data_IF_606209205170
#
_entry.id   IF_606209205170
#
_cell.length_a   1.000
_cell.length_b   1.000
_cell.length_c   1.000
_cell.angle_alpha   90.00
_cell.angle_beta   90.00
_cell.angle_gamma   90.00
#
_symmetry.space_group_name_H-M   'P 1'
#
loop_
_entity.id
_entity.type
_entity.pdbx_description
1 polymer ?
#
# COMPACT_ATOMS: atom_id res chain seq x y z
N UNK A 1 55.66 -39.85 69.46
CA UNK A 1 54.58 -39.75 70.89
C UNK A 1 54.10 -38.68 71.06
N UNK A 2 53.14 -38.74 71.30
CA UNK A 2 51.69 -38.00 71.90
C UNK A 2 51.28 -36.85 71.54
N UNK A 3 51.17 -36.12 70.64
CA UNK A 3 49.41 -36.18 70.52
C UNK A 3 48.86 -34.66 71.90
N UNK A 4 48.56 -33.61 71.84
CA UNK A 4 47.42 -32.92 72.50
C UNK A 4 47.34 -31.81 71.68
N UNK A 5 45.44 -31.74 71.21
CA UNK A 5 45.62 -30.50 70.20
C UNK A 5 44.78 -29.52 71.50
N UNK A 6 45.10 -27.99 70.68
CA UNK A 6 44.45 -26.64 71.83
C UNK A 6 43.64 -26.26 70.18
N UNK A 7 42.65 -26.35 70.24
CA UNK A 7 41.37 -25.68 68.75
C UNK A 7 41.43 -23.90 69.47
N UNK A 8 41.65 -23.72 68.44
CA UNK A 8 41.68 -21.56 68.58
C UNK A 8 40.87 -21.85 67.32
N UNK A 9 39.46 -21.41 67.72
CA UNK A 9 38.30 -20.85 66.42
C UNK A 9 38.74 -19.91 66.35
N UNK A 10 39.20 -18.95 64.92
CA UNK A 10 39.40 -17.97 64.34
C UNK A 10 37.70 -17.48 63.53
N UNK A 11 37.37 -16.54 63.27
CA UNK A 11 36.07 -16.08 62.49
C UNK A 11 36.17 -16.32 61.07
N UNK A 12 35.85 -16.78 60.15
CA UNK A 12 35.74 -16.28 58.74
C UNK A 12 34.57 -15.17 58.54
N UNK A 13 35.80 -14.06 58.00
CA UNK A 13 35.07 -13.18 57.20
C UNK A 13 34.80 -13.44 55.58
N UNK A 14 33.79 -13.73 55.78
CA UNK A 14 33.42 -13.83 54.09
C UNK A 14 33.48 -12.95 53.69
N UNK A 15 33.74 -12.40 52.57
CA UNK A 15 34.02 -11.08 51.72
C UNK A 15 32.90 -11.52 50.51
N UNK A 16 31.60 -10.60 50.83
CA UNK A 16 31.08 -10.79 50.03
C UNK A 16 31.06 -10.15 48.78
N UNK A 17 31.81 -10.41 48.04
CA UNK A 17 32.01 -9.65 46.67
C UNK A 17 30.74 -9.88 46.03
N UNK A 18 30.14 -8.59 46.14
CA UNK A 18 28.73 -8.02 45.44
C UNK A 18 29.22 -7.95 43.84
N UNK A 19 29.03 -8.88 42.64
CA UNK A 19 29.23 -8.71 41.52
C UNK A 19 28.09 -7.77 40.83
N UNK A 20 27.66 -6.20 40.83
CA UNK A 20 26.93 -5.59 40.36
C UNK A 20 27.09 -6.20 38.74
N UNK A 21 26.34 -6.92 38.71
CA UNK A 21 26.05 -6.52 37.13
C UNK A 21 25.56 -6.22 36.90
N UNK A 22 26.14 -4.76 35.80
CA UNK A 22 25.19 -4.08 35.08
C UNK A 22 24.76 -4.83 33.93
N UNK A 23 23.31 -4.86 34.14
CA UNK A 23 22.33 -5.38 32.95
C UNK A 23 22.57 -4.05 32.08
N UNK A 24 22.85 -4.55 30.86
CA UNK A 24 22.76 -2.95 29.86
C UNK A 24 21.13 -3.04 30.12
N UNK A 25 20.49 -1.47 30.01
CA UNK A 25 19.60 -0.72 30.05
C UNK A 25 19.31 -1.00 28.33
N UNK A 26 18.63 -2.73 28.07
CA UNK A 26 18.00 -2.64 26.72
C UNK A 26 17.11 -1.75 26.71
N UNK A 27 16.62 -0.34 25.74
CA UNK A 27 15.82 -0.03 25.69
C UNK A 27 14.44 -0.71 25.00
N UNK A 28 14.17 -1.26 25.45
CA UNK A 28 12.99 -2.33 25.64
C UNK A 28 11.44 -1.37 24.39
N UNK A 29 12.09 -1.02 22.92
CA UNK A 29 11.43 0.18 22.59
C UNK A 29 9.69 -0.49 22.89
N UNK A 30 8.89 0.83 23.43
CA UNK A 30 7.94 0.05 24.18
C UNK A 30 6.80 0.30 23.02
N UNK A 31 6.29 -1.45 22.90
CA UNK A 31 5.71 -2.03 21.32
C UNK A 31 4.54 -0.60 21.32
N UNK A 32 4.65 -0.27 20.25
CA UNK A 32 3.15 0.76 20.39
C UNK A 32 2.20 -0.02 20.14
N UNK A 33 0.97 0.59 20.42
CA UNK A 33 -0.61 0.24 20.12
C UNK A 33 -0.73 1.02 18.98
N UNK A 34 -1.16 -0.14 18.10
CA UNK A 34 -1.60 0.00 16.10
C UNK A 34 -3.30 -0.61 16.57
N UNK A 35 -3.91 -0.50 17.61
CA UNK A 35 -5.15 -0.76 17.23
C UNK A 35 -6.09 0.43 17.53
N UNK A 36 -5.30 1.79 17.63
CA UNK A 36 -5.66 3.42 17.43
C UNK A 36 -4.98 3.74 15.84
N UNK A 37 -5.62 4.51 15.13
CA UNK A 37 -4.28 5.25 14.22
C UNK A 37 -5.19 6.76 14.33
N UNK A 38 -4.24 7.64 13.91
CA UNK A 38 -2.93 7.89 13.91
C UNK A 38 -2.36 7.49 15.20
N UNK A 39 -0.91 6.99 15.55
CA UNK A 39 -0.22 6.79 16.71
C UNK A 39 0.02 7.60 17.37
N UNK A 40 -0.54 8.10 18.30
CA UNK A 40 -0.15 9.49 19.50
C UNK A 40 1.17 9.30 19.74
N UNK A 41 1.65 10.83 19.48
CA UNK A 41 3.04 11.25 19.87
C UNK A 41 3.24 10.92 21.68
N UNK A 42 4.47 11.07 22.12
CA UNK A 42 4.39 10.76 23.05
C UNK A 42 4.63 12.40 23.92
N UNK A 43 3.75 12.23 25.02
CA UNK A 43 3.90 13.98 25.32
C UNK A 43 5.74 13.80 26.00
N UNK A 44 5.89 15.00 25.51
CA UNK A 44 7.20 15.37 26.34
C UNK A 44 7.32 16.10 27.40
N UNK A 45 8.17 16.17 28.22
CA UNK A 45 8.14 16.95 29.63
C UNK A 45 8.74 18.65 29.07
N UNK A 46 8.21 19.51 29.37
CA UNK A 46 8.24 20.84 29.42
C UNK A 46 10.13 20.87 30.19
N UNK A 47 10.91 21.26 29.13
CA UNK A 47 12.35 21.61 29.38
C UNK A 47 12.13 22.94 30.76
N UNK A 48 12.91 22.27 31.47
CA UNK A 48 13.35 23.19 32.77
C UNK A 48 14.78 23.82 32.42
N UNK A 49 15.54 23.77 31.33
CA UNK A 49 16.64 24.51 31.24
C UNK A 49 16.75 25.44 30.47
N UNK A 50 16.97 27.01 31.04
CA UNK A 50 16.71 28.24 30.71
C UNK A 50 17.32 28.37 29.23
N UNK A 51 19.01 27.96 29.08
CA UNK A 51 19.69 28.31 28.66
C UNK A 51 19.72 27.38 27.06
N UNK A 52 19.38 27.52 26.01
CA UNK A 52 18.78 27.08 25.17
C UNK A 52 19.98 26.12 24.62
N UNK A 53 21.16 26.22 24.66
CA UNK A 53 22.31 26.07 24.10
C UNK A 53 22.89 24.68 24.98
N UNK A 54 22.43 24.68 26.47
CA UNK A 54 22.37 23.72 27.17
C UNK A 54 21.15 22.37 27.45
N UNK A 55 20.15 23.04 26.29
CA UNK A 55 18.74 22.20 26.60
C UNK A 55 19.42 20.78 25.30
N UNK A 56 18.74 19.58 25.94
CA UNK A 56 18.47 18.32 25.12
C UNK A 56 17.32 18.17 24.70
N UNK A 57 17.50 18.21 22.99
CA UNK A 57 16.20 17.75 22.38
C UNK A 57 15.80 16.34 22.43
N UNK A 58 14.43 16.22 23.14
CA UNK A 58 13.80 15.03 22.68
C UNK A 58 14.13 14.05 21.84
N UNK A 59 14.41 12.74 21.37
CA UNK A 59 14.58 11.77 20.12
C UNK A 59 13.44 12.24 19.58
N UNK A 60 13.54 12.39 17.96
CA UNK A 60 12.20 12.90 17.42
C UNK A 60 11.41 11.54 17.39
N UNK A 61 9.93 11.20 17.53
CA UNK A 61 8.90 10.23 17.20
C UNK A 61 8.84 9.76 15.44
N UNK A 62 8.82 8.58 15.36
CA UNK A 62 8.94 8.21 14.41
C UNK A 62 7.87 6.77 14.24
N UNK A 63 7.15 6.41 13.47
CA UNK A 63 6.65 5.32 13.93
C UNK A 63 6.86 4.81 12.49
N UNK A 64 7.68 3.56 12.54
CA UNK A 64 7.98 2.49 11.74
C UNK A 64 6.86 1.30 11.77
N UNK A 65 7.46 0.64 10.83
CA UNK A 65 6.70 -0.52 10.10
C UNK A 65 7.15 -1.76 11.19
N UNK A 66 6.45 -2.71 11.62
CA UNK A 66 6.70 -3.51 12.50
C UNK A 66 8.12 -4.61 11.77
N UNK A 67 8.88 -4.84 12.62
CA UNK A 67 10.09 -5.88 12.04
C UNK A 67 9.90 -6.86 10.67
N UNK A 68 10.73 -7.05 9.93
CA UNK A 68 10.33 -7.78 8.89
C UNK A 68 8.32 -7.61 8.34
N UNK A 69 7.68 -6.68 8.24
CA UNK A 69 6.86 -6.20 7.28
C UNK A 69 7.13 -6.33 6.32
N UNK A 70 6.35 -7.07 5.40
CA UNK A 70 6.73 -7.03 3.77
C UNK A 70 6.72 -6.63 3.06
N UNK A 71 7.21 -5.89 2.20
CA UNK A 71 6.45 -5.14 0.75
C UNK A 71 5.21 -5.70 0.17
N UNK A 72 4.04 -5.09 -0.38
CA UNK A 72 3.01 -5.36 -0.59
C UNK A 72 2.76 -4.97 -2.39
N UNK A 73 2.71 -5.82 -2.58
CA UNK A 73 1.99 -5.53 -4.11
C UNK A 73 0.59 -6.15 -4.25
N UNK A 74 -0.36 -5.13 -5.14
CA UNK A 74 -1.84 -5.56 -5.42
C UNK A 74 -1.61 -5.06 -7.42
N UNK A 75 -1.43 -6.49 -8.04
CA UNK A 75 -2.06 -6.07 -9.44
C UNK A 75 -3.62 -6.28 -9.71
N UNK A 76 -4.12 -5.69 -9.95
CA UNK A 76 -5.76 -5.61 -10.31
C UNK A 76 -6.04 -5.12 -11.75
N UNK A 77 -6.38 -6.53 -12.82
CA UNK A 77 -6.63 -6.35 -14.16
C UNK A 77 -8.50 -5.62 -14.28
N UNK A 78 -8.22 -5.43 -15.18
CA UNK A 78 -9.81 -4.37 -15.30
C UNK A 78 -10.46 -5.30 -16.16
N UNK A 79 -11.69 -5.64 -16.10
CA UNK A 79 -12.57 -6.79 -16.93
C UNK A 79 -12.19 -8.15 -17.28
N UNK A 80 -10.86 -8.06 -17.27
CA UNK A 80 -10.58 -9.36 -17.54
C UNK A 80 -10.96 -10.95 -16.95
N UNK A 81 -11.33 -11.38 -17.73
CA UNK A 81 -12.41 -12.91 -18.07
C UNK A 81 -11.65 -13.96 -17.14
N UNK A 82 -12.34 -14.95 -16.05
CA UNK A 82 -11.92 -15.55 -15.42
C UNK A 82 -11.09 -16.79 -16.16
N UNK A 83 -11.76 -17.38 -17.23
CA UNK A 83 -11.01 -18.19 -18.29
C UNK A 83 -10.32 -17.77 -19.79
N UNK A 84 -9.77 -16.54 -19.41
CA UNK A 84 -8.93 -15.45 -20.21
C UNK A 84 -7.44 -16.11 -19.99
N UNK A 85 -7.02 -16.11 -19.12
CA UNK A 85 -5.55 -16.11 -18.80
C UNK A 85 -5.42 -17.83 -18.44
N UNK A 86 -4.15 -18.42 -19.46
CA UNK A 86 -3.28 -19.83 -19.48
C UNK A 86 -3.14 -20.01 -17.86
N UNK A 87 -3.56 -19.29 -17.10
CA UNK A 87 -2.37 -19.89 -15.30
C UNK A 87 -3.93 -20.37 -15.31
N UNK A 88 -5.13 -19.97 -15.43
CA UNK A 88 -6.58 -20.79 -15.15
C UNK A 88 -7.19 -21.58 -16.43
N UNK A 89 -5.97 -22.33 -17.46
CA UNK A 89 -6.44 -22.49 -18.40
C UNK A 89 -7.10 -21.85 -19.56
N UNK A 90 -7.23 -20.64 -20.02
CA UNK A 90 -7.19 -19.87 -21.07
C UNK A 90 -6.56 -19.98 -22.13
N UNK A 91 -6.98 -19.17 -23.16
CA UNK A 91 -6.35 -19.28 -24.54
C UNK A 91 -5.12 -18.33 -24.58
N UNK A 92 -5.19 -17.14 -23.51
CA UNK A 92 -4.22 -15.76 -23.83
C UNK A 92 -3.34 -16.24 -23.03
N UNK A 93 -2.03 -16.69 -24.10
CA UNK A 93 -0.37 -16.76 -22.99
C UNK A 93 -0.49 -15.74 -22.18
N UNK A 94 -0.32 -15.92 -20.94
CA UNK A 94 0.44 -14.65 -19.97
C UNK A 94 1.56 -15.68 -18.90
N UNK A 95 2.54 -15.52 -19.79
CA UNK A 95 3.86 -16.38 -19.06
C UNK A 95 4.69 -15.56 -17.73
N UNK A 96 4.34 -14.47 -17.58
CA UNK A 96 4.50 -13.97 -16.36
C UNK A 96 3.88 -14.30 -15.00
N UNK A 97 2.27 -14.44 -15.43
CA UNK A 97 1.35 -14.83 -14.78
C UNK A 97 1.80 -16.46 -14.10
N UNK A 98 1.48 -17.17 -15.00
CA UNK A 98 1.90 -18.53 -15.13
C UNK A 98 2.92 -19.09 -14.06
N UNK A 99 3.56 -18.08 -14.50
CA UNK A 99 5.39 -18.52 -13.43
C UNK A 99 4.74 -17.94 -11.84
N UNK A 100 4.04 -16.41 -11.56
CA UNK A 100 3.59 -16.30 -10.26
C UNK A 100 2.80 -17.45 -9.41
N UNK A 101 2.17 -17.89 -10.75
CA UNK A 101 1.10 -19.14 -10.21
C UNK A 101 1.34 -20.55 -10.02
N UNK A 102 2.36 -20.55 -10.34
CA UNK A 102 3.38 -21.82 -10.38
C UNK A 102 4.30 -21.69 -9.30
N UNK A 103 4.26 -20.74 -8.38
CA UNK A 103 5.50 -20.43 -7.01
C UNK A 103 4.74 -19.91 -5.85
N UNK A 104 2.92 -20.15 -6.37
CA UNK A 104 2.14 -19.34 -5.64
C UNK A 104 1.03 -20.43 -5.01
N UNK A 105 0.05 -19.33 -4.77
CA UNK A 105 -1.37 -19.71 -4.99
C UNK A 105 -2.40 -19.55 -5.86
N UNK A 106 -3.31 -20.33 -6.54
CA UNK A 106 -4.74 -20.10 -7.31
C UNK A 106 -5.71 -19.88 -6.29
N UNK A 107 -7.14 -19.41 -6.95
CA UNK A 107 -7.81 -19.27 -6.23
C UNK A 107 -9.34 -19.77 -7.27
N UNK A 108 -9.64 -20.69 -7.20
CA UNK A 108 -11.12 -20.82 -8.16
C UNK A 108 -12.39 -19.98 -7.67
N UNK A 109 -12.03 -19.95 -5.97
CA UNK A 109 -13.33 -19.48 -5.27
C UNK A 109 -13.28 -17.77 -4.51
N UNK A 110 -12.35 -17.13 -5.37
CA UNK A 110 -12.49 -15.83 -5.35
C UNK A 110 -13.27 -14.69 -5.98
N UNK A 111 -13.67 -14.01 -5.08
CA UNK A 111 -14.90 -13.39 -5.67
C UNK A 111 -14.91 -11.83 -5.52
N UNK A 112 -15.19 -11.00 -6.43
CA UNK A 112 -15.06 -9.22 -6.65
C UNK A 112 -16.43 -9.23 -6.55
N UNK A 113 -16.95 -7.93 -6.69
CA UNK A 113 -18.17 -7.55 -6.88
C UNK A 113 -18.33 -7.16 -8.55
N UNK A 114 -19.79 -7.09 -8.79
CA UNK A 114 -20.20 -7.38 -10.49
C UNK A 114 -19.46 -5.93 -11.12
N UNK A 115 -18.83 -4.88 -10.59
CA UNK A 115 -18.52 -3.71 -11.52
C UNK A 115 -16.96 -2.92 -10.52
N UNK A 116 -16.68 -2.25 -11.40
CA UNK A 116 -15.19 -1.96 -10.98
C UNK A 116 -15.31 -0.49 -9.84
N UNK A 117 -15.95 0.00 -9.47
CA UNK A 117 -15.64 0.52 -8.33
C UNK A 117 -16.59 0.26 -7.08
N UNK A 118 -17.59 -0.68 -7.36
CA UNK A 118 -18.03 -1.60 -6.16
C UNK A 118 -16.37 -2.37 -5.49
N UNK A 119 -16.28 -2.77 -6.47
CA UNK A 119 -14.67 -4.02 -6.16
C UNK A 119 -13.79 -3.41 -5.76
N UNK A 120 -13.32 -2.17 -6.32
CA UNK A 120 -12.44 -0.94 -5.95
C UNK A 120 -12.43 -0.56 -4.29
N UNK A 121 -13.77 0.08 -4.13
CA UNK A 121 -13.91 0.52 -2.83
C UNK A 121 -13.89 -0.83 -1.82
N UNK A 122 -14.47 -1.88 -2.10
CA UNK A 122 -14.39 -3.31 -1.26
C UNK A 122 -13.15 -3.65 -0.91
N UNK A 123 -11.79 -3.53 -1.86
CA UNK A 123 -10.77 -3.83 -1.79
C UNK A 123 -9.93 -3.02 -1.25
N UNK A 124 -9.94 -1.72 -1.01
CA UNK A 124 -9.36 -1.10 -0.54
C UNK A 124 -9.95 -0.29 0.65
N UNK A 125 -10.72 -0.99 1.37
CA UNK A 125 -11.16 -0.68 2.62
C UNK A 125 -10.89 -1.91 3.39
N UNK A 126 -11.84 -2.86 2.92
CA UNK A 126 -11.75 -4.38 3.29
C UNK A 126 -13.86 -4.49 3.96
N UNK A 127 -14.14 -3.40 2.97
CA UNK A 127 -15.92 -3.64 3.85
C UNK A 127 -16.32 -3.74 2.41
N UNK A 128 -17.72 -4.27 3.01
CA UNK A 128 -18.95 -4.28 2.01
C UNK A 128 -19.14 -2.80 0.89
N UNK A 129 -18.88 -3.26 -0.64
CA UNK A 129 -19.26 -1.79 -1.49
C UNK A 129 -20.57 -1.00 -1.39
N UNK A 130 -21.46 -1.55 -0.48
CA UNK A 130 -22.86 -0.50 0.13
C UNK A 130 -22.35 0.07 1.41
N UNK A 131 -21.27 -0.33 2.36
CA UNK A 131 -21.06 0.35 3.60
C UNK A 131 -20.09 1.66 2.81
N UNK A 132 -19.27 1.53 1.53
CA UNK A 132 -18.59 2.53 0.97
C UNK A 132 -19.38 3.78 0.32
N UNK A 133 -20.93 3.49 0.40
CA UNK A 133 -21.75 4.31 -0.47
C UNK A 133 -20.91 3.98 -1.77
N UNK A 134 -20.87 3.05 -2.48
CA UNK A 134 -20.52 2.41 -4.21
C UNK A 134 -21.33 1.54 -4.50
N UNK A 135 -22.87 1.53 -4.12
CA UNK A 135 -24.13 0.47 -4.95
C UNK A 135 -23.88 0.26 -6.45
N UNK A 136 -22.77 0.96 -7.10
CA UNK A 136 -22.90 1.12 -8.81
C UNK A 136 -21.38 1.91 -8.73
N UNK A 137 -21.07 1.85 -10.04
CA UNK A 137 -19.77 2.71 -10.58
C UNK A 137 -20.45 4.44 -10.00
N UNK A 138 -19.53 5.11 -9.65
CA UNK A 138 -19.40 6.28 -9.38
C UNK A 138 -19.80 7.66 -10.00
N UNK A 139 -19.98 7.32 -11.35
CA UNK A 139 -20.39 7.94 -12.42
C UNK A 139 -22.28 7.80 -12.28
N UNK A 140 -22.34 6.59 -11.63
CA UNK A 140 -23.86 6.15 -11.60
C UNK A 140 -24.00 6.45 -9.64
N UNK A 141 -23.36 7.37 -9.10
CA UNK A 141 -23.95 7.47 -7.64
C UNK A 141 -25.43 8.20 -7.55
N UNK A 142 -26.34 8.15 -6.41
CA UNK A 142 -27.56 8.70 -6.23
C UNK A 142 -27.32 9.44 -5.06
N UNK A 143 -28.42 10.21 -4.46
CA UNK A 143 -28.62 10.77 -3.02
C UNK A 143 -28.76 9.80 -1.89
N UNK A 144 -28.74 8.75 -2.40
CA UNK A 144 -29.57 7.46 -0.55
C UNK A 144 -28.49 7.02 -0.65
N UNK A 145 -28.34 6.23 1.17
CA UNK A 145 -26.89 5.59 1.58
C UNK A 145 -27.20 4.40 0.47
N UNK A 146 -26.14 3.61 0.66
CA UNK A 146 -25.51 2.85 -0.28
C UNK A 146 -24.75 2.80 -1.03
N UNK A 147 -25.43 4.11 -2.14
CA UNK A 147 -24.56 4.68 -3.41
C UNK A 147 -24.60 6.02 -3.82
N UNK A 148 -23.96 6.62 -2.30
CA UNK A 148 -23.67 7.86 -2.98
C UNK A 148 -22.81 8.45 -3.23
N UNK A 149 -21.87 7.39 -3.80
CA UNK A 149 -20.25 7.87 -4.40
C UNK A 149 -18.88 8.06 -3.35
N UNK A 150 -19.77 8.62 -2.41
CA UNK A 150 -19.11 9.08 -0.89
C UNK A 150 -18.80 7.69 -0.07
N UNK A 151 -17.63 7.27 0.18
CA UNK A 151 -17.24 7.13 1.39
C UNK A 151 -17.25 7.64 2.27
N UNK A 152 -17.99 7.05 3.44
CA UNK A 152 -17.98 7.80 4.57
C UNK A 152 -16.87 7.47 5.33
N UNK A 153 -16.53 8.33 6.54
CA UNK A 153 -15.31 8.81 7.48
C UNK A 153 -14.96 7.53 8.35
N UNK A 154 -16.16 7.08 8.60
CA UNK A 154 -15.93 5.93 9.48
C UNK A 154 -15.72 4.56 8.50
N UNK A 155 -15.35 4.54 7.64
CA UNK A 155 -14.21 3.54 6.52
C UNK A 155 -12.77 4.33 6.15
N UNK A 156 -12.03 3.85 7.30
CA UNK A 156 -10.69 4.09 6.74
C UNK A 156 -9.89 3.02 5.18
N UNK A 157 -9.17 3.87 4.67
CA UNK A 157 -8.95 3.46 3.35
C UNK A 157 -7.29 2.40 3.96
N UNK A 158 -7.38 1.41 3.20
CA UNK A 158 -5.96 0.25 3.45
C UNK A 158 -4.75 1.52 3.22
N UNK A 159 -4.83 1.96 2.61
CA UNK A 159 -3.19 3.08 2.16
C UNK A 159 -2.67 3.61 3.09
N UNK A 160 -4.47 4.16 3.59
CA UNK A 160 -4.11 5.02 5.30
C UNK A 160 -3.45 4.31 6.14
N UNK A 161 -4.26 3.06 6.47
CA UNK A 161 -3.53 2.17 7.19
C UNK A 161 -2.36 2.24 7.47
N UNK A 162 -1.68 1.31 6.17
CA UNK A 162 -0.04 1.37 5.96
C UNK A 162 0.19 2.05 5.96
N UNK A 163 0.41 3.54 5.56
CA UNK A 163 0.87 4.54 5.82
C UNK A 163 0.94 5.31 6.97
N UNK A 164 -0.18 4.95 8.35
CA UNK A 164 0.08 5.14 9.61
C UNK A 164 0.83 4.30 10.02
N UNK A 165 1.08 3.40 10.12
CA UNK A 165 1.43 2.05 10.33
C UNK A 165 3.15 2.19 9.99
N UNK A 166 3.74 3.21 9.20
CA UNK A 166 5.05 3.56 8.55
C UNK A 166 5.72 3.18 7.38
N UNK A 167 4.14 2.29 6.09
CA UNK A 167 5.11 2.28 5.12
C UNK A 167 4.89 3.17 4.12
N UNK A 168 5.48 3.32 2.97
CA UNK A 168 5.74 4.31 1.85
C UNK A 168 4.47 3.67 0.94
N UNK A 169 3.41 4.39 0.28
CA UNK A 169 2.24 4.26 -0.16
C UNK A 169 2.31 4.72 -1.12
N UNK A 170 1.86 3.70 -2.86
CA UNK A 170 1.95 4.06 -4.14
C UNK A 170 0.64 3.55 -4.62
N UNK A 171 0.10 4.17 -5.48
CA UNK A 171 -1.17 4.25 -6.58
C UNK A 171 -0.78 4.46 -8.23
N UNK A 172 -1.10 3.68 -8.90
CA UNK A 172 -0.79 3.71 -10.77
C UNK A 172 -2.14 3.15 -11.74
N UNK A 173 -2.18 3.53 -12.09
CA UNK A 173 -3.37 3.07 -13.21
C UNK A 173 -4.87 3.89 -12.27
N UNK A 174 -5.54 3.03 -13.16
CA UNK A 174 -7.07 2.90 -12.71
C UNK A 174 -7.70 3.59 -11.32
N UNK A 175 -8.07 4.29 -10.82
CA UNK A 175 -8.40 4.86 -9.51
C UNK A 175 -9.96 4.25 -8.92
N UNK A 176 -10.57 5.02 -9.71
CA UNK A 176 -12.70 4.66 -9.44
C UNK A 176 -12.92 4.88 -8.72
N UNK A 177 -12.51 5.58 -7.13
CA UNK A 177 -13.24 5.35 -6.29
C UNK A 177 -13.63 6.99 -5.95
N UNK A 178 -12.90 8.10 -6.82
CA UNK A 178 -13.59 9.32 -6.65
C UNK A 178 -14.93 10.02 -7.46
N UNK A 179 -16.10 10.06 -6.75
CA UNK A 179 -17.27 10.83 -7.51
C UNK A 179 -16.45 11.65 -8.67
N UNK A 180 -17.43 11.78 -9.93
CA UNK A 180 -17.31 12.72 -11.20
C UNK A 180 -17.01 13.78 -10.75
N UNK A 181 -18.15 14.35 -9.82
CA UNK A 181 -17.99 15.50 -9.61
C UNK A 181 -17.06 16.48 -8.60
N UNK A 182 -16.03 15.59 -8.33
CA UNK A 182 -14.74 15.88 -7.16
C UNK A 182 -13.55 16.34 -8.25
N UNK A 183 -13.76 15.25 -9.39
CA UNK A 183 -12.72 15.66 -10.33
C UNK A 183 -12.22 16.53 -11.41
N UNK A 184 -12.31 18.00 -10.46
CA UNK A 184 -11.61 19.08 -11.09
C UNK A 184 -10.66 19.83 -9.91
N UNK A 185 -10.19 20.72 -10.68
CA UNK A 185 -8.89 21.55 -10.47
C UNK A 185 -9.58 22.37 -9.34
N UNK A 186 -10.85 22.57 -8.54
CA UNK A 186 -11.96 22.63 -7.40
C UNK A 186 -11.71 22.15 -6.42
N UNK A 187 -11.48 21.31 -6.74
CA UNK A 187 -11.54 20.22 -5.64
C UNK A 187 -13.16 19.54 -5.18
N UNK A 188 -13.70 19.61 -3.85
CA UNK A 188 -12.56 19.06 -2.62
C UNK A 188 -11.91 17.38 -3.30
N UNK A 189 -10.36 17.27 -2.43
CA UNK A 189 -9.54 16.44 -2.82
C UNK A 189 -9.56 15.35 -2.08
N UNK A 190 -10.47 15.19 -0.62
CA UNK A 190 -10.60 14.20 -0.26
C UNK A 190 -11.01 12.93 -0.59
N UNK A 191 -11.33 11.91 -1.59
CA UNK A 191 -11.42 11.23 -2.10
C UNK A 191 -10.62 10.50 -2.92
N UNK A 192 -9.81 11.54 -3.33
CA UNK A 192 -8.51 11.69 -4.38
C UNK A 192 -8.01 10.36 -3.60
N UNK A 193 -6.75 9.76 -4.67
CA UNK A 193 -5.91 8.99 -4.01
C UNK A 193 -4.79 9.64 -2.86
N UNK A 194 -4.26 11.19 -3.26
CA UNK A 194 -3.02 11.37 -2.23
C UNK A 194 -3.69 11.92 -1.02
N UNK A 195 -5.74 12.05 -0.92
CA UNK A 195 -6.04 12.28 0.36
C UNK A 195 -6.25 10.63 1.11
N UNK A 196 -6.33 9.60 0.05
CA UNK A 196 -6.63 8.02 0.96
C UNK A 196 -5.77 7.69 1.30
N UNK A 197 -4.60 8.15 1.82
CA UNK A 197 -3.98 7.58 2.45
C UNK A 197 -2.52 7.29 1.08
N UNK A 198 -2.39 7.29 -0.03
CA UNK A 198 -1.20 6.99 -1.11
C UNK A 198 -0.57 7.88 -1.46
N UNK A 199 0.90 7.95 -0.74
CA UNK A 199 2.08 8.89 -0.70
C UNK A 199 2.23 9.42 -2.29
N UNK A 200 2.22 8.49 -3.13
CA UNK A 200 2.29 8.77 -4.42
C UNK A 200 1.04 8.30 -5.61
N UNK A 201 0.13 8.95 -6.55
CA UNK A 201 -0.16 8.45 -7.45
C UNK A 201 0.03 9.00 -8.57
N UNK A 202 -0.36 7.80 -9.88
CA UNK A 202 -0.09 8.48 -11.13
C UNK A 202 -0.78 7.26 -11.79
N UNK A 203 -1.85 7.99 -12.62
CA UNK A 203 -2.99 6.93 -13.80
C UNK A 203 -4.05 8.42 -13.79
N UNK A 204 -5.24 7.50 -13.89
CA UNK A 204 -6.79 8.21 -13.86
C UNK A 204 -7.30 7.82 -13.23
N UNK A 205 -8.35 8.86 -12.78
CA UNK A 205 -9.75 9.17 -11.99
C UNK A 205 -10.75 8.00 -12.38
N UNK A 206 -10.98 8.76 -13.68
CA UNK A 206 -12.82 7.91 -14.31
C UNK A 206 -12.89 6.67 -13.82
N UNK A 207 -14.27 5.94 -14.58
CA UNK A 207 -13.58 4.37 -14.80
C UNK A 207 -12.96 4.25 -15.65
N UNK A 208 -12.83 4.80 -17.17
CA UNK A 208 -12.48 4.01 -18.08
C UNK A 208 -11.27 5.17 -19.01
N UNK A 209 -10.35 4.87 -19.73
CA UNK A 209 -9.34 6.09 -20.47
C UNK A 209 -8.95 5.67 -21.65
N UNK A 210 -8.73 6.58 -22.47
CA UNK A 210 -8.29 6.27 -24.07
C UNK A 210 -6.36 5.73 -23.43
N UNK A 211 -6.44 4.87 -24.06
CA UNK A 211 -4.69 4.13 -23.73
C UNK A 211 -3.92 4.61 -24.38
N UNK A 212 -4.14 5.15 -25.78
CA UNK A 212 -3.02 6.34 -26.33
C UNK A 212 -2.85 7.44 -26.03
N UNK A 213 -3.84 8.31 -25.52
CA UNK A 213 -4.22 9.56 -25.07
C UNK A 213 -4.93 9.67 -24.07
N UNK A 214 -4.37 8.99 -22.72
CA UNK A 214 -5.37 8.97 -21.08
C UNK A 214 -5.47 10.68 -20.46
N UNK A 215 -5.91 10.81 -19.80
CA UNK A 215 -6.48 11.89 -19.24
C UNK A 215 -5.38 11.31 -17.74
N UNK A 216 -4.55 12.00 -17.94
CA UNK A 216 -3.52 11.29 -16.96
C UNK A 216 -3.40 12.70 -15.58
N UNK A 217 -3.44 12.28 -14.16
CA UNK A 217 -2.99 13.31 -13.06
C UNK A 217 -1.70 11.96 -12.09
N UNK A 218 -0.87 12.99 -12.26
CA UNK A 218 0.63 13.04 -10.90
C UNK A 218 0.09 13.98 -10.00
N UNK A 219 -0.47 12.73 -8.58
CA UNK A 219 -1.32 13.18 -7.43
C UNK A 219 -2.54 13.82 -7.99
N UNK A 220 -2.26 15.47 -7.64
CA UNK A 220 -3.61 16.12 -7.85
C UNK A 220 -3.70 16.78 -9.87
N UNK A 221 -2.18 16.66 -10.00
CA UNK A 221 -1.79 17.83 -10.98
C UNK A 221 -2.26 17.12 -12.62
N UNK A 222 -3.32 17.13 -13.14
CA UNK A 222 -3.18 16.84 -14.83
C UNK A 222 -1.72 16.99 -15.52
N UNK A 223 -1.26 15.86 -16.01
CA UNK A 223 -0.24 15.67 -16.77
C UNK A 223 -0.35 14.90 -17.88
N UNK A 224 -0.21 15.91 -19.11
CA UNK A 224 0.15 15.22 -20.75
C UNK A 224 0.81 13.93 -21.02
N UNK A 225 0.50 13.08 -21.75
CA UNK A 225 1.18 12.28 -22.13
C UNK A 225 1.59 12.74 -23.05
N UNK A 226 3.18 11.90 -23.11
CA UNK A 226 4.57 12.04 -24.26
C UNK A 226 3.96 11.74 -25.46
N UNK A 227 3.94 12.94 -26.78
CA UNK A 227 3.53 12.58 -27.65
C UNK A 227 4.29 11.92 -28.85
N UNK A 228 4.41 10.26 -28.30
CA UNK A 228 4.83 9.47 -29.02
C UNK A 228 4.07 8.33 -29.82
N UNK A 229 4.39 8.06 -31.19
CA UNK A 229 2.87 6.88 -31.84
C UNK A 229 2.98 5.74 -31.17
N UNK A 230 3.90 5.20 -30.26
CA UNK A 230 4.28 4.03 -29.60
C UNK A 230 3.78 3.87 -28.14
N UNK A 231 3.18 5.37 -27.94
CA UNK A 231 3.02 5.35 -25.83
C UNK A 231 1.91 4.26 -26.09
N UNK A 232 1.68 3.88 -25.08
CA UNK A 232 0.70 3.13 -24.19
C UNK A 232 0.97 3.23 -22.67
N UNK A 233 -0.49 3.67 -22.43
CA UNK A 233 -0.64 4.41 -20.83
C UNK A 233 -0.04 3.10 -20.05
N UNK A 234 -0.36 1.17 -20.08
CA UNK A 234 0.64 0.36 -19.50
C UNK A 234 1.97 0.42 -19.35
N UNK A 235 2.41 1.09 -20.35
CA UNK A 235 3.89 0.42 -20.76
C UNK A 235 4.50 1.45 -19.40
N UNK A 236 3.91 2.86 -19.48
CA UNK A 236 4.16 4.28 -19.20
C UNK A 236 3.67 3.43 -17.65
N UNK A 237 2.82 3.49 -16.95
CA UNK A 237 2.41 3.33 -15.46
C UNK A 237 3.19 2.91 -14.87
N UNK A 238 3.71 1.39 -15.81
CA UNK A 238 4.52 0.36 -15.41
C UNK A 238 5.60 0.72 -14.93
N UNK A 239 6.45 1.73 -16.27
CA UNK A 239 7.95 2.27 -15.48
C UNK A 239 7.52 3.00 -14.38
N UNK A 240 6.98 4.34 -14.61
CA UNK A 240 6.81 5.10 -13.45
C UNK A 240 6.41 3.95 -11.70
N UNK A 241 6.09 2.89 -12.00
CA UNK A 241 6.07 2.04 -10.82
C UNK A 241 7.18 1.65 -10.53
N UNK A 242 7.80 0.76 -11.53
CA UNK A 242 8.99 0.69 -11.29
C UNK A 242 10.01 1.50 -10.82
N UNK A 243 10.17 2.96 -11.36
CA UNK A 243 10.88 3.92 -11.10
C UNK A 243 11.07 4.46 -9.48
N UNK A 244 9.66 4.08 -9.11
CA UNK A 244 9.24 4.70 -7.93
C UNK A 244 9.66 3.68 -6.92
N UNK A 245 9.18 2.39 -7.15
CA UNK A 245 9.41 1.18 -6.28
C UNK A 245 11.12 1.40 -6.10
N UNK A 246 12.06 1.44 -7.04
CA UNK A 246 13.68 1.56 -7.24
C UNK A 246 13.76 2.66 -6.18
N UNK A 247 13.39 3.83 -6.45
CA UNK A 247 13.84 5.52 -5.94
C UNK A 247 13.59 4.83 -4.42
N UNK A 248 12.12 4.40 -3.87
CA UNK A 248 11.83 4.30 -2.54
C UNK A 248 12.97 3.30 -1.59
N UNK A 249 13.09 2.14 -2.64
CA UNK A 249 14.18 1.01 -1.94
C UNK A 249 15.71 1.96 -2.13
N UNK A 250 16.24 2.45 -2.70
CA UNK A 250 16.99 2.82 -2.48
C UNK A 250 17.66 3.93 -1.68
N UNK A 251 16.61 5.15 -1.18
CA UNK A 251 16.60 5.97 -0.02
C UNK A 251 16.04 5.19 1.59
N UNK A 252 15.01 4.38 1.01
CA UNK A 252 15.14 3.71 2.52
C UNK A 252 14.61 2.51 2.40
N UNK A 253 15.50 1.69 2.40
CA UNK A 253 15.33 -0.05 2.43
C UNK A 253 14.92 -0.37 3.16
N UNK A 254 14.86 -0.14 4.49
CA UNK A 254 14.46 -1.08 5.77
C UNK A 254 12.87 -0.39 5.70
N UNK A 255 12.44 0.48 5.19
CA UNK A 255 10.82 0.62 5.06
C UNK A 255 10.21 -0.01 3.66
N UNK A 256 9.12 -0.82 4.32
CA UNK A 256 8.46 -1.43 3.16
C UNK A 256 7.10 -0.37 2.40
N UNK A 257 7.12 -1.42 1.28
CA UNK A 257 5.85 -0.25 0.48
C UNK A 257 4.83 -1.08 0.30
N UNK A 258 3.92 -0.29 0.08
CA UNK A 258 2.33 -0.67 -0.56
C UNK A 258 2.11 -0.03 -1.85
N UNK A 259 2.06 -1.02 -3.12
CA UNK A 259 1.95 -0.60 -4.36
C UNK A 259 0.20 -1.00 -4.67
N UNK A 260 -0.42 -0.34 -4.92
CA UNK A 260 -1.94 -0.78 -5.95
C UNK A 260 -1.24 -0.22 -7.39
N UNK A 261 -1.54 -1.47 -8.24
CA UNK A 261 -0.98 -1.17 -9.86
C UNK A 261 -2.32 -1.76 -10.71
N UNK A 262 -3.27 -1.00 -10.41
CA UNK A 262 -4.17 -1.01 -11.18
C UNK A 262 -4.47 -0.78 -13.04
N UNK A 263 -4.34 -1.43 -13.81
CA UNK A 263 -4.42 -1.21 -15.12
C UNK A 263 -5.67 -1.04 -15.72
N UNK A 264 -5.47 0.46 -16.80
CA UNK A 264 -7.23 0.19 -17.29
C UNK A 264 -7.02 -0.27 -18.50
N UNK A 265 -6.25 -1.03 -19.31
CA UNK A 265 -6.11 -2.01 -20.28
C UNK A 265 -6.57 -3.49 -19.92
N UNK A 266 -7.22 -3.95 -20.99
CA UNK A 266 -8.34 -4.97 -21.04
C UNK A 266 -9.94 -4.17 -21.31
N UNK A 267 -10.15 -3.57 -20.17
CA UNK A 267 -11.59 -2.44 -20.76
C UNK A 267 -11.23 -1.78 -21.60
N UNK A 268 -12.15 -0.91 -22.29
CA UNK A 268 -13.00 -0.65 -23.42
C UNK A 268 -11.93 0.63 -23.07
N UNK A 269 -11.52 1.40 -23.74
CA UNK A 269 -11.59 1.25 -25.56
C UNK A 269 -10.64 -0.21 -25.57
N UNK A 270 -10.58 -1.34 -26.59
CA UNK A 270 -9.75 -1.64 -26.60
C UNK A 270 -9.35 -1.57 -27.82
N UNK A 271 -7.44 -0.99 -26.91
CA UNK A 271 -6.76 0.26 -27.41
C UNK A 271 -5.34 -1.47 -27.06
N UNK A 272 -4.47 -1.82 -28.29
CA UNK A 272 -3.85 -3.06 -28.30
C UNK A 272 -2.56 -2.84 -29.34
N UNK A 273 -1.36 -2.51 -29.02
CA UNK A 273 -0.37 -3.26 -30.13
C UNK A 273 -0.51 -3.80 -31.53
N UNK A 274 -0.05 -3.66 -32.37
CA UNK A 274 -0.41 -4.47 -33.58
C UNK A 274 0.53 -5.81 -33.14
N UNK A 275 1.46 -5.39 -32.66
CA UNK A 275 2.67 -6.86 -32.28
C UNK A 275 1.98 -7.69 -31.06
N UNK A 276 1.25 -7.13 -30.47
CA UNK A 276 0.45 -8.45 -29.33
C UNK A 276 -1.29 -8.42 -29.93
N UNK A 277 -1.84 -8.16 -30.85
CA UNK A 277 -2.89 -8.23 -31.51
C UNK A 277 -2.57 -9.54 -32.76
N UNK A 278 -1.48 -9.14 -33.18
CA UNK A 278 -1.10 -10.41 -34.39
C UNK A 278 -0.66 -11.70 -34.30
N UNK A 279 -0.21 -11.75 -32.68
CA UNK A 279 -0.02 -13.10 -32.07
C UNK A 279 -1.45 -14.05 -31.73
N UNK A 280 -1.88 -13.26 -32.14
CA UNK A 280 -3.43 -14.26 -31.73
C UNK A 280 -4.53 -13.87 -33.40
N UNK A 281 -3.80 -14.31 -34.51
CA UNK A 281 -4.34 -13.69 -35.79
C UNK A 281 -5.11 -15.29 -36.05
N UNK A 282 -6.30 -15.20 -36.51
CA UNK A 282 -6.97 -16.59 -36.92
C UNK A 282 -7.07 -17.31 -35.24
N UNK A 283 -6.54 -17.01 -33.98
CA UNK A 283 -7.02 -18.04 -32.98
C UNK A 283 -8.40 -17.99 -32.61
N UNK A 284 -8.97 -16.90 -33.28
CA UNK A 284 -10.81 -16.26 -32.43
C UNK A 284 -11.66 -16.39 -33.40
N UNK A 285 -11.35 -16.59 -34.99
CA UNK A 285 -12.22 -16.62 -35.90
C UNK A 285 -13.34 -17.09 -35.71
N UNK A 286 -13.49 -18.53 -35.11
CA UNK A 286 -15.13 -19.49 -34.69
C UNK A 286 -16.27 -18.71 -33.69
N UNK A 287 -15.43 -17.36 -32.69
CA UNK A 287 -16.59 -16.74 -32.21
C UNK A 287 -15.95 -17.55 -31.03
#
# INVERSE_FOLDING_TARGET
MKSETTKKTSPLISVLVVILSLLPLGSTAQQLDRTVLPIKEPTYPESTVLDARDAKAPPRFEVKAPAKAPNVVIVLLDDVGFAASSAFGGPINMPTLDKLAADGLRYNRFHTTALCSPTRTALLTGRNHHVNNAGAIMELATAFPGNTGIRPNSVAPLAEMLRQNGYSTAAFGKYHETPPWEVSVSGPYDRWPTHSGFDKFYGFIGGETNQWSPAIFDGVARVEPPHDPKYHFTIDMTNQAINWIQAQQSLTPDKPFYVYFATGACHAPHHVPKEWADKYKGKFDEG
#
